data_IF_942021225574
#
_entry.id   IF_942021225574
#
_cell.length_a   1.000
_cell.length_b   1.000
_cell.length_c   1.000
_cell.angle_alpha   90.00
_cell.angle_beta   90.00
_cell.angle_gamma   90.00
#
_symmetry.space_group_name_H-M   'P 1'
#
loop_
_entity.id
_entity.type
_entity.pdbx_description
1 polymer ?
#
# COMPACT_ATOMS: atom_id res chain seq x y z
N UNK A 1 -17.10 14.84 -19.52
CA UNK A 1 -16.86 14.10 -21.03
C UNK A 1 -17.07 14.96 -21.46
N UNK A 2 -17.99 16.20 -21.54
CA UNK A 2 -18.57 16.74 -22.41
C UNK A 2 -17.74 17.74 -23.13
N UNK A 3 -16.75 18.38 -22.36
CA UNK A 3 -15.80 19.45 -22.42
C UNK A 3 -14.61 18.82 -23.28
N UNK A 4 -14.26 17.51 -23.11
CA UNK A 4 -13.35 16.72 -23.74
C UNK A 4 -13.72 16.38 -25.07
N UNK A 5 -14.52 16.06 -25.51
CA UNK A 5 -14.76 16.24 -26.51
C UNK A 5 -15.14 17.12 -27.30
N UNK A 6 -15.70 18.42 -26.66
CA UNK A 6 -15.40 19.97 -27.38
C UNK A 6 -13.96 20.10 -27.75
N UNK A 7 -12.92 19.61 -26.88
CA UNK A 7 -11.82 20.30 -27.40
C UNK A 7 -11.01 18.98 -28.19
N UNK A 8 -11.74 17.77 -28.64
CA UNK A 8 -11.47 16.95 -29.80
C UNK A 8 -12.01 17.88 -30.78
N UNK A 9 -13.53 17.99 -30.79
CA UNK A 9 -13.96 18.23 -31.75
C UNK A 9 -13.15 19.55 -32.67
N UNK A 10 -12.75 20.77 -31.83
CA UNK A 10 -12.19 21.93 -32.15
C UNK A 10 -10.79 21.49 -32.75
N UNK A 11 -9.77 20.56 -32.11
CA UNK A 11 -8.78 20.22 -32.58
C UNK A 11 -8.84 19.37 -34.16
N UNK A 12 -9.75 18.99 -34.25
CA UNK A 12 -9.87 17.55 -35.72
C UNK A 12 -10.47 19.11 -36.83
N UNK A 13 -11.42 20.30 -36.34
CA UNK A 13 -11.59 21.21 -37.20
C UNK A 13 -10.43 22.21 -37.73
N UNK A 14 -9.42 22.69 -36.93
CA UNK A 14 -7.79 23.05 -36.88
C UNK A 14 -7.92 22.37 -38.03
N UNK A 15 -7.27 20.92 -38.16
CA UNK A 15 -6.15 19.88 -38.21
C UNK A 15 -7.35 19.82 -39.84
N UNK A 16 -8.21 19.98 -40.14
CA UNK A 16 -9.19 19.46 -40.99
C UNK A 16 -8.91 21.09 -42.18
N UNK A 17 -9.09 22.01 -40.96
CA UNK A 17 -8.89 23.51 -41.89
C UNK A 17 -7.59 23.96 -42.53
N UNK A 18 -6.36 23.23 -41.80
CA UNK A 18 -4.72 23.60 -42.01
C UNK A 18 -4.40 22.55 -43.40
N UNK A 19 -4.61 21.05 -42.96
CA UNK A 19 -4.13 20.19 -44.43
C UNK A 19 -4.61 20.18 -45.62
N UNK A 20 -5.66 20.28 -46.43
CA UNK A 20 -5.55 20.52 -47.52
C UNK A 20 -5.00 21.46 -48.06
N UNK A 21 -4.82 23.00 -47.32
CA UNK A 21 -4.20 24.49 -47.44
C UNK A 21 -2.78 24.23 -47.67
N UNK A 22 -1.97 23.09 -46.81
CA UNK A 22 -0.70 22.92 -47.31
C UNK A 22 -0.40 22.32 -48.32
N UNK A 23 -1.50 21.44 -48.69
CA UNK A 23 -1.13 20.55 -50.02
C UNK A 23 -1.57 21.66 -50.92
N UNK A 24 -2.79 22.63 -51.05
CA UNK A 24 -3.20 23.40 -52.51
C UNK A 24 -1.55 24.61 -52.38
N UNK A 25 -0.65 25.00 -51.26
CA UNK A 25 0.31 25.84 -51.44
C UNK A 25 1.21 25.37 -51.96
N UNK A 26 1.27 24.11 -51.50
CA UNK A 26 2.27 23.19 -52.22
C UNK A 26 2.49 23.01 -53.31
N UNK A 27 1.32 22.50 -53.84
CA UNK A 27 0.77 22.67 -55.60
C UNK A 27 1.35 24.38 -56.44
N UNK A 28 0.33 24.71 -55.69
CA UNK A 28 0.69 26.65 -56.12
C UNK A 28 1.95 26.05 -56.07
N UNK A 29 3.40 26.31 -55.40
CA UNK A 29 4.63 26.72 -55.47
C UNK A 29 5.07 26.01 -56.28
N UNK A 30 4.58 24.63 -56.51
CA UNK A 30 4.85 23.73 -57.52
C UNK A 30 4.84 24.55 -59.18
N UNK A 31 3.67 24.79 -59.54
CA UNK A 31 3.49 25.79 -60.48
C UNK A 31 4.23 27.14 -60.85
N UNK A 32 4.57 27.78 -59.79
CA UNK A 32 5.29 28.92 -59.41
C UNK A 32 6.96 28.19 -60.22
N UNK A 33 6.97 27.62 -59.80
CA UNK A 33 8.12 27.17 -60.52
C UNK A 33 8.56 26.96 -61.91
N UNK A 34 7.82 26.21 -62.28
CA UNK A 34 7.71 25.81 -64.07
C UNK A 34 8.28 27.71 -64.99
N UNK A 35 8.75 27.30 -65.67
CA UNK A 35 9.81 28.43 -66.26
C UNK A 35 9.17 29.39 -67.55
N UNK A 36 8.35 28.55 -68.14
CA UNK A 36 7.53 29.47 -69.69
C UNK A 36 6.05 29.28 -69.19
N UNK A 37 5.53 30.29 -69.09
CA UNK A 37 3.97 30.36 -69.09
C UNK A 37 4.16 31.95 -69.91
N UNK A 38 2.68 32.00 -70.86
CA UNK A 38 2.47 32.76 -71.96
C UNK A 38 1.99 34.15 -70.47
N UNK A 39 1.92 35.36 -71.14
CA UNK A 39 1.59 36.51 -69.81
C UNK A 39 0.10 36.85 -69.35
N UNK A 40 -0.84 35.96 -70.33
CA UNK A 40 -2.14 36.19 -70.49
C UNK A 40 -2.26 35.31 -68.89
N UNK A 41 -1.68 34.32 -68.89
CA UNK A 41 -1.71 33.32 -67.75
C UNK A 41 -1.19 33.53 -66.35
N UNK A 42 0.23 33.76 -66.64
CA UNK A 42 0.50 34.82 -65.53
C UNK A 42 -0.44 36.03 -64.56
N UNK A 43 -0.96 36.55 -65.75
CA UNK A 43 -1.87 37.84 -64.97
C UNK A 43 -3.43 36.70 -64.29
N UNK A 44 -3.90 35.91 -64.87
CA UNK A 44 -4.98 34.97 -64.13
C UNK A 44 -4.23 34.32 -62.54
N UNK A 45 -3.20 33.89 -63.28
CA UNK A 45 -2.42 32.97 -61.91
C UNK A 45 -1.98 33.92 -60.75
N UNK A 46 -1.89 35.19 -61.20
CA UNK A 46 -1.77 36.05 -59.82
C UNK A 46 -2.50 36.76 -59.15
N UNK A 47 -3.99 36.73 -60.06
CA UNK A 47 -5.79 36.93 -59.08
C UNK A 47 -5.46 36.13 -58.88
N UNK A 48 -5.76 34.85 -58.77
CA UNK A 48 -6.35 33.68 -58.17
C UNK A 48 -5.16 33.22 -56.80
N UNK A 49 -3.78 33.78 -57.04
CA UNK A 49 -2.80 33.36 -56.00
C UNK A 49 -3.38 34.17 -54.79
N UNK A 50 -3.89 35.85 -55.27
CA UNK A 50 -4.07 37.12 -54.10
C UNK A 50 -5.73 36.75 -53.66
N UNK A 51 -6.72 35.99 -54.37
CA UNK A 51 -7.98 35.31 -54.00
C UNK A 51 -7.50 33.85 -52.76
N UNK A 52 -7.03 33.40 -52.89
CA UNK A 52 -6.69 32.02 -52.59
C UNK A 52 -5.62 32.67 -51.53
N UNK A 53 -4.86 33.46 -51.28
CA UNK A 53 -4.14 34.17 -50.33
C UNK A 53 -5.11 34.89 -49.43
N UNK A 54 -6.10 35.70 -49.51
CA UNK A 54 -6.88 36.27 -49.04
C UNK A 54 -7.87 35.33 -48.00
N UNK A 55 -8.42 34.28 -48.74
CA UNK A 55 -9.26 33.26 -48.18
C UNK A 55 -8.05 32.41 -47.03
N UNK A 56 -6.81 32.71 -47.77
CA UNK A 56 -5.94 31.77 -46.76
C UNK A 56 -5.92 32.41 -45.15
N UNK A 57 -5.58 34.06 -44.96
CA UNK A 57 -5.89 34.63 -43.81
C UNK A 57 -6.84 34.53 -42.95
N UNK A 58 -8.34 34.80 -44.11
CA UNK A 58 -9.84 34.73 -42.83
C UNK A 58 -9.91 33.27 -42.45
N UNK A 59 -9.27 32.51 -43.07
CA UNK A 59 -9.60 30.89 -42.25
C UNK A 59 -8.63 30.21 -41.30
N UNK A 60 -6.90 31.13 -41.26
CA UNK A 60 -6.22 31.21 -40.18
C UNK A 60 -6.51 31.28 -39.13
N UNK A 61 -6.90 32.89 -39.29
CA UNK A 61 -8.03 33.29 -38.13
C UNK A 61 -8.43 32.73 -37.53
N UNK A 62 -9.93 31.97 -38.03
CA UNK A 62 -10.45 31.24 -37.49
C UNK A 62 -10.09 30.14 -36.69
N UNK A 63 -8.96 29.64 -37.64
CA UNK A 63 -8.40 28.80 -36.63
C UNK A 63 -7.39 28.84 -35.35
N UNK A 64 -6.71 30.24 -35.73
CA UNK A 64 -6.43 30.74 -34.22
C UNK A 64 -7.26 30.82 -32.73
N UNK A 65 -8.53 30.80 -33.78
CA UNK A 65 -9.67 31.51 -32.61
C UNK A 65 -9.79 30.46 -31.87
N UNK A 66 -10.23 29.39 -33.30
CA UNK A 66 -10.45 27.66 -32.02
C UNK A 66 -9.32 27.21 -31.34
N UNK A 67 -8.07 27.52 -31.76
CA UNK A 67 -7.18 26.95 -30.82
C UNK A 67 -6.92 28.22 -29.65
N UNK A 68 -7.16 29.24 -29.63
CA UNK A 68 -7.53 30.02 -28.64
C UNK A 68 -8.08 29.15 -27.30
N UNK A 69 -10.15 29.29 -27.88
CA UNK A 69 -10.77 28.55 -26.92
C UNK A 69 -10.41 26.92 -26.62
N UNK A 70 -9.27 26.40 -27.04
CA UNK A 70 -8.91 25.23 -26.49
C UNK A 70 -7.75 24.95 -25.70
N UNK A 71 -7.10 26.30 -25.45
CA UNK A 71 -6.23 26.36 -24.86
C UNK A 71 -6.90 26.89 -23.45
N UNK A 72 -7.62 27.56 -23.38
CA UNK A 72 -8.71 27.99 -22.67
C UNK A 72 -9.26 26.96 -21.66
N UNK A 73 -10.24 26.19 -22.45
CA UNK A 73 -10.74 25.28 -22.24
C UNK A 73 -9.99 23.92 -21.25
N UNK A 74 -8.51 24.30 -21.61
CA UNK A 74 -7.75 22.97 -21.45
C UNK A 74 -7.16 23.45 -20.09
N UNK A 75 -6.20 25.15 -20.32
CA UNK A 75 -6.02 25.76 -18.98
C UNK A 75 -6.67 25.23 -17.36
N UNK A 76 -8.21 25.60 -17.64
CA UNK A 76 -9.81 25.53 -16.60
C UNK A 76 -9.34 23.99 -16.29
N UNK A 77 -9.66 22.88 -17.00
CA UNK A 77 -9.29 21.25 -16.85
C UNK A 77 -7.69 21.31 -15.74
N UNK A 78 -7.04 22.13 -16.41
CA UNK A 78 -5.47 21.47 -15.63
C UNK A 78 -6.13 22.19 -13.99
N UNK A 79 -5.94 23.43 -13.76
CA UNK A 79 -6.12 23.64 -12.50
C UNK A 79 -7.49 23.44 -11.56
N UNK A 80 -8.90 22.75 -12.34
CA UNK A 80 -9.64 22.09 -11.42
C UNK A 80 -8.74 20.85 -10.79
N UNK A 81 -7.88 20.02 -12.00
CA UNK A 81 -7.43 18.78 -11.45
C UNK A 81 -6.95 18.97 -10.43
N UNK A 82 -5.94 20.25 -10.37
CA UNK A 82 -4.95 20.53 -9.38
C UNK A 82 -5.39 21.15 -8.06
N UNK A 83 -6.61 21.70 -8.09
CA UNK A 83 -7.27 21.78 -6.93
C UNK A 83 -8.18 20.40 -6.22
N UNK A 84 -9.02 19.95 -7.26
CA UNK A 84 -8.79 18.47 -6.74
C UNK A 84 -7.89 17.23 -6.10
N UNK A 85 -7.08 17.49 -6.74
CA UNK A 85 -5.35 16.82 -6.16
C UNK A 85 -4.96 17.30 -4.56
N UNK A 86 -5.06 18.78 -4.40
CA UNK A 86 -4.68 19.27 -3.22
C UNK A 86 -5.59 18.82 -2.22
N UNK A 87 -6.87 19.14 -2.73
CA UNK A 87 -8.20 18.85 -1.79
C UNK A 87 -7.40 17.19 -1.03
N UNK A 88 -7.95 16.25 -1.77
CA UNK A 88 -7.38 14.94 -1.91
C UNK A 88 -6.37 14.96 -1.05
N UNK A 89 -4.90 15.46 -1.45
CA UNK A 89 -3.74 15.27 -0.81
C UNK A 89 -4.22 15.80 0.99
N UNK A 90 -5.24 16.86 1.01
CA UNK A 90 -4.69 17.28 2.11
C UNK A 90 -5.56 16.60 3.45
N UNK A 91 -6.79 15.88 2.74
CA UNK A 91 -7.80 14.76 2.99
C UNK A 91 -6.82 13.67 3.76
N UNK A 92 -6.32 13.10 2.89
CA UNK A 92 -4.96 11.69 3.52
C UNK A 92 -4.62 12.04 4.20
N UNK A 93 -3.58 13.46 4.30
CA UNK A 93 -2.82 14.05 5.33
C UNK A 93 -3.54 13.64 6.43
N UNK A 94 -4.67 14.54 6.30
CA UNK A 94 -6.03 14.21 8.16
C UNK A 94 -6.31 12.73 8.34
N UNK A 95 -6.60 11.83 7.48
CA UNK A 95 -6.83 10.74 7.92
C UNK A 95 -5.97 10.05 8.50
N UNK A 96 -4.68 10.21 7.90
CA UNK A 96 -3.10 9.96 8.40
C UNK A 96 -2.83 10.13 10.08
N UNK A 97 -3.16 11.58 10.28
CA UNK A 97 -3.05 12.21 11.56
C UNK A 97 -3.91 11.57 12.30
N UNK A 98 -5.46 11.32 11.96
CA UNK A 98 -6.34 10.60 13.24
C UNK A 98 -5.79 9.27 13.30
N UNK A 99 -5.41 8.58 12.26
CA UNK A 99 -5.13 6.98 12.55
C UNK A 99 -3.89 7.20 13.67
N UNK A 100 -3.02 7.70 13.24
CA UNK A 100 -1.52 7.96 14.54
C UNK A 100 -2.40 8.46 15.78
N UNK A 101 -3.15 9.45 15.91
CA UNK A 101 -3.75 10.07 17.16
C UNK A 101 -4.66 8.76 17.25
N UNK A 102 -5.70 7.87 16.83
CA UNK A 102 -6.51 6.58 17.35
C UNK A 102 -5.72 5.36 17.78
N UNK A 103 -4.10 4.92 16.93
CA UNK A 103 -3.08 4.52 17.83
C UNK A 103 -2.91 4.59 18.92
N UNK A 104 -2.31 5.62 18.93
CA UNK A 104 -1.59 6.31 20.10
C UNK A 104 -2.31 5.96 21.56
N UNK A 105 -4.02 6.64 21.21
CA UNK A 105 -5.19 6.78 22.23
C UNK A 105 -5.16 5.00 22.49
N UNK A 106 -5.54 4.05 21.48
CA UNK A 106 -5.38 2.31 21.48
C UNK A 106 -4.51 1.93 22.39
N UNK A 107 -2.95 2.34 21.98
CA UNK A 107 -1.68 1.66 23.03
C UNK A 107 -2.10 2.02 24.77
N UNK A 108 -2.72 3.62 24.37
CA UNK A 108 -2.67 4.01 25.89
C UNK A 108 -3.39 3.10 26.86
N UNK A 109 -4.64 3.01 25.99
CA UNK A 109 -5.67 2.10 26.41
C UNK A 109 -5.39 0.78 26.72
N UNK A 110 -5.04 0.05 25.98
CA UNK A 110 -4.31 -0.86 26.09
C UNK A 110 -3.35 -1.06 26.99
N UNK A 111 -2.08 0.11 27.72
CA UNK A 111 -1.22 0.01 28.78
C UNK A 111 -2.09 -0.08 29.77
N UNK A 112 -3.42 0.65 30.42
CA UNK A 112 -3.99 0.87 31.30
C UNK A 112 -4.42 -0.47 31.75
N UNK A 113 -4.69 -1.54 30.75
CA UNK A 113 -5.20 -2.74 31.63
C UNK A 113 -4.47 -4.07 32.14
N UNK A 114 -4.79 -4.26 33.21
CA UNK A 114 -3.68 -5.29 33.90
C UNK A 114 -3.14 -6.99 32.95
N UNK A 115 -2.29 -6.88 33.24
CA UNK A 115 -2.18 -8.04 32.55
C UNK A 115 -3.04 -9.46 33.42
N UNK A 116 -3.79 -10.45 32.85
CA UNK A 116 -4.64 -11.29 33.47
C UNK A 116 -3.56 -12.48 34.11
N UNK A 117 -3.49 -12.97 35.13
CA UNK A 117 -3.25 -13.31 35.63
C UNK A 117 -3.35 -15.07 34.98
N UNK A 118 -2.08 -16.43 35.20
CA UNK A 118 -2.13 -17.12 34.21
C UNK A 118 -2.83 -18.12 34.85
N UNK A 119 -4.21 -18.86 34.71
CA UNK A 119 -4.80 -19.76 35.60
C UNK A 119 -3.82 -21.09 36.50
N UNK A 120 -4.10 -21.34 37.90
CA UNK A 120 -3.58 -22.38 38.11
C UNK A 120 -3.87 -23.93 37.91
N UNK A 121 -5.17 -23.80 37.04
CA UNK A 121 -5.16 -25.35 36.21
C UNK A 121 -4.50 -25.00 34.87
N UNK A 122 -4.15 -24.30 34.02
CA UNK A 122 -3.74 -24.14 32.95
C UNK A 122 -4.88 -23.45 32.36
N UNK A 123 -4.49 -23.44 30.89
CA UNK A 123 -5.57 -22.90 30.29
C UNK A 123 -5.73 -23.53 28.85
N UNK A 124 -5.87 -24.73 28.93
CA UNK A 124 -6.22 -26.26 28.35
C UNK A 124 -5.52 -26.54 26.98
N UNK A 125 -4.34 -26.27 27.26
CA UNK A 125 -3.34 -26.38 26.25
C UNK A 125 -3.74 -28.03 25.79
N UNK A 126 -4.05 -28.76 26.73
CA UNK A 126 -3.91 -30.20 26.19
C UNK A 126 -4.59 -30.78 24.94
N UNK A 127 -5.93 -29.73 24.88
CA UNK A 127 -7.06 -30.28 23.94
C UNK A 127 -6.41 -29.93 22.57
N UNK A 128 -5.70 -28.75 22.62
CA UNK A 128 -4.50 -28.93 21.18
C UNK A 128 -3.76 -29.96 20.63
N UNK A 129 -3.03 -30.00 21.94
CA UNK A 129 -1.90 -31.40 21.34
C UNK A 129 -2.44 -32.73 21.11
N UNK A 130 -3.94 -33.12 21.86
CA UNK A 130 -4.67 -34.46 21.35
C UNK A 130 -4.67 -34.63 20.35
N UNK A 131 -5.32 -33.42 19.25
CA UNK A 131 -5.68 -33.38 17.74
C UNK A 131 -4.18 -34.01 17.23
N UNK A 132 -4.20 -34.93 15.92
CA UNK A 132 -3.64 -35.74 15.19
C UNK A 132 -2.69 -34.83 14.16
N UNK A 133 -2.18 -33.29 13.86
CA UNK A 133 -2.22 -32.55 13.61
C UNK A 133 -1.01 -32.96 12.14
N UNK A 134 -1.63 -33.11 10.89
CA UNK A 134 -0.93 -34.23 10.11
C UNK A 134 -1.01 -33.28 8.79
N UNK A 135 -1.72 -32.20 8.46
CA UNK A 135 -1.28 -31.27 7.39
C UNK A 135 -1.43 -29.75 7.66
N UNK A 136 -1.00 -28.71 6.51
CA UNK A 136 -0.76 -27.40 6.27
C UNK A 136 -1.88 -26.60 7.29
N UNK A 137 -2.93 -26.94 6.55
CA UNK A 137 -4.44 -26.76 7.33
C UNK A 137 -4.64 -26.18 8.87
N UNK A 138 -4.31 -27.52 9.44
CA UNK A 138 -4.93 -28.54 10.87
C UNK A 138 -3.51 -27.54 11.81
N UNK A 139 -2.08 -27.22 10.72
CA UNK A 139 -0.66 -26.58 11.64
C UNK A 139 -1.50 -25.05 11.73
N UNK A 140 -2.03 -24.52 10.74
CA UNK A 140 -2.24 -23.35 10.78
C UNK A 140 -3.35 -22.81 11.69
N UNK A 141 -4.52 -24.29 11.89
CA UNK A 141 -5.48 -23.76 13.15
C UNK A 141 -4.99 -24.15 14.31
N UNK A 142 -4.16 -24.82 14.52
CA UNK A 142 -3.43 -25.30 16.15
C UNK A 142 -2.89 -23.69 16.19
N UNK A 143 -2.25 -23.12 15.35
CA UNK A 143 -0.95 -22.11 15.35
C UNK A 143 -1.68 -20.65 15.80
N UNK A 144 -3.43 -20.44 14.88
CA UNK A 144 -4.30 -20.02 15.26
C UNK A 144 -5.46 -19.60 16.98
N UNK A 145 -5.47 -21.13 17.25
CA UNK A 145 -6.42 -21.45 18.64
C UNK A 145 -5.27 -21.16 19.67
N UNK A 146 -4.15 -21.88 19.11
CA UNK A 146 -2.90 -21.09 20.57
C UNK A 146 -3.05 -20.07 20.38
N UNK A 147 -2.59 -19.38 19.76
CA UNK A 147 -2.59 -18.23 19.70
C UNK A 147 -3.62 -17.45 20.64
N UNK A 148 -5.00 -17.50 20.21
CA UNK A 148 -6.08 -17.01 20.44
C UNK A 148 -6.12 -17.29 22.49
N UNK A 149 -5.96 -18.56 22.60
CA UNK A 149 -5.41 -18.50 24.11
C UNK A 149 -4.64 -18.29 24.93
N UNK A 150 -3.62 -17.88 24.52
CA UNK A 150 -2.31 -17.13 25.26
C UNK A 150 -2.36 -15.90 24.90
N UNK A 151 -2.95 -15.27 24.45
CA UNK A 151 -2.90 -13.69 24.21
C UNK A 151 -3.01 -12.34 25.42
N UNK A 152 -4.78 -13.27 26.24
CA UNK A 152 -4.85 -12.69 27.25
C UNK A 152 -4.24 -12.36 28.72
N UNK A 153 -2.82 -13.48 28.13
CA UNK A 153 -1.80 -13.82 29.74
C UNK A 153 -0.81 -12.72 29.21
N UNK A 154 0.06 -12.63 27.87
CA UNK A 154 1.12 -12.14 27.90
C UNK A 154 1.15 -10.57 27.11
N UNK A 155 -0.46 -10.24 26.36
CA UNK A 155 -0.40 -8.76 25.86
C UNK A 155 -2.04 -8.56 25.77
N UNK A 156 -1.89 -7.71 24.59
CA UNK A 156 -3.50 -7.24 23.71
C UNK A 156 -2.77 -7.15 22.48
N UNK A 157 -1.75 -7.75 22.15
CA UNK A 157 -1.97 -8.20 20.95
C UNK A 157 -1.95 -9.72 20.65
N UNK A 158 -2.38 -9.81 19.82
CA UNK A 158 -2.65 -11.43 19.25
C UNK A 158 -1.34 -11.85 18.78
N UNK A 159 -0.26 -13.35 19.62
CA UNK A 159 1.34 -13.40 19.19
C UNK A 159 1.14 -14.62 17.69
N UNK A 160 2.18 -14.12 17.30
CA UNK A 160 2.42 -15.22 16.08
C UNK A 160 2.76 -16.26 16.78
N UNK A 161 2.67 -17.61 16.29
CA UNK A 161 2.90 -18.67 17.01
C UNK A 161 3.07 -19.20 15.67
N UNK A 162 4.07 -20.05 15.71
CA UNK A 162 4.64 -21.28 14.65
C UNK A 162 5.18 -22.24 15.15
N UNK A 163 4.29 -23.60 15.08
CA UNK A 163 4.83 -24.74 15.24
C UNK A 163 5.53 -26.04 14.01
N UNK A 164 6.97 -26.19 14.45
CA UNK A 164 7.30 -26.89 13.88
C UNK A 164 7.88 -28.44 14.28
N UNK A 165 6.46 -28.98 13.23
CA UNK A 165 6.89 -30.53 14.01
C UNK A 165 8.23 -30.81 13.50
N UNK A 166 8.72 -31.03 12.37
CA UNK A 166 9.89 -31.42 12.30
C UNK A 166 10.72 -31.72 13.34
N UNK A 167 11.53 -30.46 13.72
CA UNK A 167 12.18 -30.01 15.22
C UNK A 167 11.59 -29.94 16.39
N UNK A 168 9.75 -30.39 16.29
CA UNK A 168 9.16 -30.31 17.52
C UNK A 168 9.82 -29.36 18.38
N UNK A 169 9.55 -27.64 17.81
CA UNK A 169 9.61 -26.53 18.54
C UNK A 169 8.50 -25.75 18.14
N UNK A 170 7.87 -24.88 19.11
CA UNK A 170 7.70 -23.94 19.16
C UNK A 170 7.77 -22.53 19.07
N UNK A 171 7.47 -21.90 18.35
CA UNK A 171 8.09 -20.33 18.45
C UNK A 171 6.73 -19.09 18.65
N UNK A 172 6.86 -18.42 19.46
CA UNK A 172 6.04 -17.55 20.02
C UNK A 172 6.76 -16.22 19.80
N UNK A 173 5.79 -15.23 18.88
CA UNK A 173 6.42 -13.98 18.60
C UNK A 173 5.38 -13.05 19.08
N UNK A 174 5.28 -12.30 20.20
CA UNK A 174 5.14 -11.14 20.64
C UNK A 174 5.44 -9.56 19.83
N UNK A 175 4.35 -9.29 19.24
CA UNK A 175 4.70 -7.90 19.07
C UNK A 175 3.88 -6.44 19.81
N UNK A 176 4.83 -5.38 19.96
CA UNK A 176 4.40 -4.24 20.32
C UNK A 176 4.26 -4.20 22.04
N UNK A 177 5.86 -4.98 22.87
CA UNK A 177 5.31 -5.08 24.20
C UNK A 177 6.32 -3.91 24.45
N UNK A 178 6.11 -3.02 24.46
CA UNK A 178 6.92 -2.00 25.82
C UNK A 178 6.19 -2.22 26.82
N UNK A 179 6.99 -3.13 27.66
CA UNK A 179 6.67 -3.39 29.09
C UNK A 179 7.33 -2.64 30.02
N UNK A 180 6.44 -2.14 31.01
CA UNK A 180 7.11 -1.71 31.92
C UNK A 180 7.56 -2.74 33.43
N UNK A 181 8.63 -2.16 34.13
CA UNK A 181 9.15 -3.43 34.81
C UNK A 181 7.97 -4.07 35.47
N UNK A 182 7.01 -3.44 36.31
CA UNK A 182 6.09 -4.50 36.54
C UNK A 182 5.02 -5.22 35.50
N UNK A 183 4.92 -5.03 34.51
CA UNK A 183 4.02 -5.66 33.56
C UNK A 183 5.52 -6.91 32.65
N UNK A 184 6.74 -6.82 32.80
CA UNK A 184 7.71 -7.46 32.83
C UNK A 184 8.15 -8.82 33.97
N UNK A 185 7.75 -8.60 35.11
CA UNK A 185 7.21 -9.75 36.47
C UNK A 185 6.20 -10.61 35.71
N UNK A 186 4.96 -10.14 35.88
CA UNK A 186 3.75 -10.36 35.81
C UNK A 186 3.46 -11.65 34.18
N UNK A 187 4.56 -11.12 33.11
CA UNK A 187 4.68 -11.85 31.92
C UNK A 187 5.68 -13.09 32.31
N UNK A 188 6.99 -12.82 33.00
CA UNK A 188 7.50 -13.49 33.54
C UNK A 188 7.25 -15.06 33.90
N UNK A 189 5.98 -14.23 34.98
CA UNK A 189 5.34 -15.23 35.89
C UNK A 189 4.73 -16.15 35.36
N UNK A 190 4.26 -15.18 34.04
CA UNK A 190 3.06 -16.32 33.14
C UNK A 190 3.62 -17.01 32.03
N UNK A 191 4.90 -16.80 31.59
CA UNK A 191 5.90 -17.49 30.95
C UNK A 191 6.36 -18.44 31.95
N UNK A 192 6.24 -18.70 32.67
CA UNK A 192 6.91 -19.81 33.81
C UNK A 192 5.73 -21.07 34.26
N UNK A 193 4.72 -20.55 34.15
CA UNK A 193 3.33 -21.42 33.97
C UNK A 193 2.78 -21.68 32.78
N UNK A 194 3.20 -21.25 32.05
CA UNK A 194 3.02 -21.38 30.64
C UNK A 194 3.92 -22.77 29.94
N UNK A 195 5.12 -22.72 30.13
CA UNK A 195 6.14 -23.82 30.21
C UNK A 195 5.98 -25.31 31.07
N UNK A 196 5.31 -24.52 32.20
CA UNK A 196 5.11 -25.96 32.96
C UNK A 196 3.85 -26.57 32.64
N UNK A 197 2.84 -26.05 31.96
CA UNK A 197 1.86 -26.67 30.89
C UNK A 197 2.02 -27.13 29.93
N UNK A 198 2.79 -26.73 29.14
CA UNK A 198 3.58 -26.91 27.83
C UNK A 198 4.54 -28.58 28.49
N UNK A 199 5.04 -28.21 29.27
CA UNK A 199 6.09 -29.55 29.87
C UNK A 199 5.18 -30.77 29.76
N UNK A 200 4.11 -30.86 30.63
CA UNK A 200 3.57 -31.93 30.01
C UNK A 200 2.94 -32.77 28.87
N UNK A 201 2.98 -32.22 27.64
CA UNK A 201 3.30 -32.23 26.30
C UNK A 201 4.52 -32.62 25.91
N UNK A 202 4.27 -34.08 25.91
CA UNK A 202 5.91 -34.61 25.22
C UNK A 202 6.49 -34.60 23.77
N UNK A 203 5.27 -33.52 23.12
CA UNK A 203 5.40 -33.48 21.96
C UNK A 203 6.49 -32.05 21.39
N UNK A 204 7.15 -31.41 22.73
CA UNK A 204 7.98 -30.02 22.32
C UNK A 204 9.23 -30.48 22.83
N UNK A 205 10.16 -30.30 22.02
CA UNK A 205 11.67 -30.30 22.42
C UNK A 205 12.39 -28.66 22.76
N UNK A 206 11.50 -27.79 21.91
CA UNK A 206 12.06 -26.41 21.98
C UNK A 206 11.01 -25.59 21.97
N UNK A 207 11.10 -24.73 23.17
CA UNK A 207 10.08 -23.37 22.97
C UNK A 207 11.05 -21.97 23.10
N UNK A 208 10.30 -21.36 21.79
CA UNK A 208 11.20 -20.16 21.37
C UNK A 208 10.22 -18.35 22.03
N UNK A 209 10.92 -18.25 22.74
CA UNK A 209 9.75 -16.71 22.57
C UNK A 209 10.53 -15.28 22.42
N UNK A 210 9.81 -14.64 21.68
CA UNK A 210 10.27 -13.73 21.20
C UNK A 210 9.52 -12.21 21.51
N UNK A 211 10.12 -11.30 21.80
CA UNK A 211 9.50 -9.77 22.17
C UNK A 211 9.94 -8.84 21.14
N UNK A 212 8.90 -8.15 20.75
CA UNK A 212 9.32 -7.37 19.66
C UNK A 212 8.80 -6.27 19.65
N UNK A 213 9.57 -4.56 19.38
CA UNK A 213 8.90 -3.75 19.47
C UNK A 213 9.22 -2.76 18.26
N UNK A 214 8.08 -2.35 17.49
CA UNK A 214 8.38 -1.52 16.33
C UNK A 214 9.21 -2.62 15.17
N UNK A 215 8.58 -3.59 15.41
CA UNK A 215 9.56 -4.54 14.31
C UNK A 215 11.14 -5.06 14.66
N UNK A 216 11.40 -4.26 15.79
CA UNK A 216 13.37 -4.82 16.41
C UNK A 216 13.02 -5.97 17.29
N UNK A 217 13.63 -7.18 17.33
CA UNK A 217 13.99 -7.90 18.79
C UNK A 217 14.25 -7.11 19.95
N UNK A 218 13.32 -7.31 20.91
CA UNK A 218 13.92 -6.20 22.12
C UNK A 218 14.56 -8.10 23.41
N UNK A 219 13.89 -8.80 22.77
CA UNK A 219 14.40 -9.77 24.06
C UNK A 219 14.07 -11.08 23.48
N UNK A 220 15.28 -12.38 23.40
CA UNK A 220 14.66 -13.79 22.98
C UNK A 220 14.97 -14.86 24.27
N UNK A 221 14.28 -15.40 24.44
CA UNK A 221 14.41 -16.33 25.29
C UNK A 221 13.84 -17.97 24.94
N UNK A 222 14.73 -18.50 24.76
CA UNK A 222 15.17 -19.76 24.54
C UNK A 222 15.45 -20.67 25.76
N UNK A 223 14.08 -22.09 25.17
CA UNK A 223 13.66 -23.02 26.51
C UNK A 223 14.14 -24.62 25.92
N UNK A 224 14.65 -25.35 26.48
CA UNK A 224 15.32 -26.88 25.74
C UNK A 224 14.15 -27.75 27.08
N UNK A 225 13.75 -28.56 26.48
CA UNK A 225 13.10 -29.73 27.32
C UNK A 225 14.26 -30.36 28.05
N UNK A 226 13.98 -30.12 29.41
CA UNK A 226 15.27 -30.71 30.07
C UNK A 226 13.81 -31.81 30.89
N UNK A 227 14.68 -33.20 30.81
CA UNK A 227 13.74 -34.65 31.70
C UNK A 227 14.25 -34.75 32.77
N UNK A 228 15.53 -34.38 33.09
CA UNK A 228 16.00 -34.86 34.39
C UNK A 228 15.66 -34.01 35.76
N UNK A 229 14.84 -32.98 35.29
CA UNK A 229 14.51 -32.31 35.72
C UNK A 229 12.79 -31.64 35.51
N UNK A 230 12.10 -32.31 35.15
CA UNK A 230 11.14 -32.39 34.48
C UNK A 230 10.22 -30.47 33.97
N UNK A 231 11.30 -30.27 33.49
CA UNK A 231 11.03 -29.10 33.30
C UNK A 231 11.64 -27.77 31.46
N UNK A 232 11.30 -26.96 31.04
CA UNK A 232 11.84 -26.55 30.50
C UNK A 232 12.80 -25.48 31.23
N UNK A 233 13.93 -25.64 30.53
CA UNK A 233 15.06 -24.72 30.86
C UNK A 233 15.40 -24.00 30.17
N UNK A 234 16.02 -22.67 30.37
CA UNK A 234 16.42 -21.75 29.56
C UNK A 234 17.99 -21.65 29.02
N UNK A 235 18.11 -21.99 28.01
CA UNK A 235 19.22 -21.92 27.38
C UNK A 235 20.19 -20.96 26.73
N UNK A 236 19.09 -19.90 26.64
CA UNK A 236 19.96 -18.41 25.88
C UNK A 236 18.70 -17.52 26.47
N UNK A 237 18.96 -16.20 26.80
CA UNK A 237 18.67 -15.11 26.98
C UNK A 237 19.48 -14.31 26.38
N UNK A 238 18.62 -13.70 24.92
CA UNK A 238 19.12 -12.44 24.71
C UNK A 238 17.98 -11.26 24.70
N UNK A 239 19.08 -10.67 25.14
CA UNK A 239 18.54 -8.51 25.77
C UNK A 239 19.09 -7.61 24.97
N UNK A 240 18.49 -7.37 23.90
CA UNK A 240 19.25 -6.29 22.90
C UNK A 240 18.53 -4.75 23.16
#
# INVERSE_FOLDING_TARGET
MITAILIIIFLIITFVGIVPRVFLQFNLNKINKLRHYPEEFKRKFHKYQFIQLLNHIKILLVVVFFLCIAVILLTSKVLKLEMSNSSLRGEVVGINEELDISRLNYQQLLEQLPIREYPVDGIGLEILFEKKISNTEEVQKFELDFSDRIYSYFGFVKPLVTYDKENKSLIINFIDSQMDEIRKQDVRINEEKLLDELFVHSMLDEVIINFNYENQLINQNRYKRNDDYNRFELTNNKEL
#
